data_IF_172951917485
#
_entry.id   IF_172951917485
#
_cell.length_a   1.000
_cell.length_b   1.000
_cell.length_c   1.000
_cell.angle_alpha   90.00
_cell.angle_beta   90.00
_cell.angle_gamma   90.00
#
_symmetry.space_group_name_H-M   'P 1'
#
loop_
_entity.id
_entity.type
_entity.pdbx_description
1 polymer ?
#
# COMPACT_ATOMS: atom_id res chain seq x y z
N UNK A 1 -22.05 2.41 -4.65
CA UNK A 1 -20.98 3.22 -4.29
C UNK A 1 -20.19 3.35 -3.21
N UNK A 2 -19.28 2.50 -3.04
CA UNK A 2 -18.24 2.63 -2.21
C UNK A 2 -17.48 4.47 -2.32
N UNK A 3 -18.19 5.28 -1.73
CA UNK A 3 -17.50 6.64 -1.44
C UNK A 3 -17.28 7.25 -0.51
N UNK A 4 -16.81 6.02 0.93
CA UNK A 4 -16.24 6.46 2.51
C UNK A 4 -15.11 5.43 2.46
N UNK A 5 -14.58 4.74 1.65
CA UNK A 5 -13.47 3.59 1.80
C UNK A 5 -12.18 4.66 1.74
N UNK A 6 -11.40 4.76 2.67
CA UNK A 6 -10.59 5.94 2.64
C UNK A 6 -9.20 4.93 3.23
N UNK A 7 -8.03 4.22 2.59
CA UNK A 7 -7.33 3.20 2.81
C UNK A 7 -6.38 4.16 4.26
N UNK A 8 -6.07 3.67 5.05
CA UNK A 8 -5.19 3.63 6.20
C UNK A 8 -4.07 4.84 5.46
N UNK A 9 -3.77 4.67 4.35
CA UNK A 9 -1.93 4.77 3.65
C UNK A 9 -2.43 5.42 2.88
N UNK A 10 -1.81 6.67 2.57
CA UNK A 10 -1.52 7.20 0.88
C UNK A 10 -0.46 7.50 0.07
N UNK A 11 -0.39 7.30 -1.28
CA UNK A 11 0.41 7.49 -1.83
C UNK A 11 1.94 8.59 -1.35
N UNK A 12 1.23 9.41 -0.64
CA UNK A 12 2.61 11.03 -0.53
C UNK A 12 3.17 9.72 1.13
N UNK A 13 2.45 9.04 1.70
CA UNK A 13 3.33 8.30 2.81
C UNK A 13 4.00 7.45 2.24
N UNK A 14 3.76 6.54 0.98
CA UNK A 14 4.27 5.43 0.34
C UNK A 14 5.87 5.92 -0.36
N UNK A 15 5.80 7.28 -0.65
CA UNK A 15 6.12 7.76 -1.29
C UNK A 15 7.32 8.29 -0.36
N UNK A 16 7.34 9.34 0.50
CA UNK A 16 8.02 9.20 2.01
C UNK A 16 8.71 8.27 2.70
N UNK A 17 7.99 7.27 3.01
CA UNK A 17 8.18 6.33 4.21
C UNK A 17 9.59 5.43 3.17
N UNK A 18 9.29 4.82 2.12
CA UNK A 18 10.40 3.77 0.81
C UNK A 18 11.45 4.84 0.24
N UNK A 19 11.47 6.41 0.36
CA UNK A 19 12.08 7.18 -0.63
C UNK A 19 11.75 6.50 -1.96
N UNK A 20 10.70 6.49 -2.30
CA UNK A 20 10.19 6.00 -3.83
C UNK A 20 10.17 7.64 -4.42
N UNK A 21 10.25 7.26 -5.92
CA UNK A 21 10.30 8.58 -6.84
C UNK A 21 8.07 8.52 -7.43
N UNK A 22 7.97 9.30 -7.89
CA UNK A 22 6.41 9.42 -8.43
C UNK A 22 6.64 8.28 -9.74
N UNK A 23 5.99 7.02 -9.57
CA UNK A 23 6.36 6.19 -10.45
C UNK A 23 4.90 4.87 -10.33
N UNK A 24 5.68 3.60 -11.47
CA UNK A 24 4.89 2.99 -11.43
C UNK A 24 4.38 1.81 -9.97
N UNK A 25 5.55 1.97 -9.41
CA UNK A 25 5.45 1.35 -8.44
C UNK A 25 4.77 1.88 -7.04
N UNK A 26 4.48 2.98 -7.01
CA UNK A 26 3.52 3.46 -5.96
C UNK A 26 2.12 2.95 -6.48
N UNK A 27 1.61 3.16 -7.95
CA UNK A 27 0.60 2.76 -8.27
C UNK A 27 0.29 1.33 -8.21
N UNK A 28 1.00 0.45 -8.10
CA UNK A 28 1.17 -0.94 -7.83
C UNK A 28 0.60 -1.17 -6.38
N UNK A 29 1.14 -0.69 -5.45
CA UNK A 29 1.28 -0.58 -4.32
C UNK A 29 0.09 -0.32 -3.70
N UNK A 30 -0.28 0.98 -3.71
CA UNK A 30 -1.73 1.54 -3.37
C UNK A 30 -2.75 0.32 -3.88
N UNK A 31 -2.77 -0.21 -5.21
CA UNK A 31 -4.10 -1.09 -5.50
C UNK A 31 -3.76 -2.26 -5.17
N UNK A 32 -2.47 -2.97 -4.62
CA UNK A 32 -2.02 -4.20 -4.15
C UNK A 32 -2.88 -3.92 -2.74
N UNK A 33 -2.57 -3.31 -1.72
CA UNK A 33 -3.12 -2.57 -0.71
C UNK A 33 -4.85 -2.45 -0.42
N UNK A 34 -4.92 -1.97 -1.90
CA UNK A 34 -6.51 -1.63 -1.82
C UNK A 34 -7.29 -3.32 -1.81
N UNK A 35 -6.69 -3.81 -2.67
CA UNK A 35 -7.32 -5.72 -3.16
C UNK A 35 -6.81 -6.33 -2.03
N UNK A 36 -6.07 -6.13 -1.22
CA UNK A 36 -5.91 -7.20 -0.13
C UNK A 36 -6.97 -6.16 0.93
N UNK A 37 -7.08 -5.01 1.38
CA UNK A 37 -8.70 -5.12 2.08
C UNK A 37 -9.68 -4.84 1.97
N UNK A 38 -9.93 -4.95 1.00
CA UNK A 38 -11.10 -5.37 -0.32
C UNK A 38 -11.70 -6.93 0.15
N UNK A 39 -10.17 -7.49 -0.10
CA UNK A 39 -10.74 -9.36 -0.47
C UNK A 39 -10.44 -9.73 1.24
N UNK A 40 -10.11 -8.72 2.39
CA UNK A 40 -9.87 -8.81 3.72
C UNK A 40 -8.64 -9.93 4.34
N UNK A 41 -7.40 -9.62 3.33
CA UNK A 41 -5.85 -9.97 3.22
C UNK A 41 -5.29 -9.32 4.44
N UNK A 42 -5.63 -7.91 4.82
CA UNK A 42 -5.37 -6.81 5.76
C UNK A 42 -6.43 -6.23 6.30
N UNK A 43 -6.48 -5.70 7.87
CA UNK A 43 -7.40 -4.76 8.06
C UNK A 43 -7.22 -3.47 7.52
N UNK A 44 -8.33 -2.69 7.86
CA UNK A 44 -7.94 -1.40 7.42
C UNK A 44 -7.73 -0.32 8.28
N UNK A 45 -6.49 -0.89 8.70
CA UNK A 45 -6.01 0.04 9.77
C UNK A 45 -4.33 0.42 9.31
N UNK A 46 -3.25 0.96 10.09
CA UNK A 46 -2.47 1.60 9.70
C UNK A 46 -1.43 0.62 9.48
N UNK A 47 -0.91 -0.01 10.57
CA UNK A 47 -0.05 -1.19 10.52
C UNK A 47 -0.09 -2.18 9.73
N UNK A 48 -1.35 -2.82 9.90
CA UNK A 48 -1.47 -4.16 8.26
C UNK A 48 -1.14 -3.42 7.45
N UNK A 49 -1.80 -1.86 6.97
CA UNK A 49 -0.92 -1.39 5.36
C UNK A 49 0.21 -1.17 5.66
N UNK A 50 0.83 -0.95 6.20
CA UNK A 50 2.31 -0.54 6.82
C UNK A 50 3.29 -1.99 6.30
N UNK A 51 2.73 -2.94 7.35
CA UNK A 51 3.31 -4.20 7.20
C UNK A 51 3.07 -4.74 5.66
N UNK A 52 2.20 -4.50 5.20
CA UNK A 52 1.89 -4.97 3.67
C UNK A 52 2.97 -4.58 2.38
N UNK A 53 2.74 -3.03 2.76
CA UNK A 53 3.85 -2.53 2.14
C UNK A 53 5.05 -2.75 2.47
N UNK A 54 5.50 -2.75 3.54
CA UNK A 54 6.85 -3.16 4.01
C UNK A 54 7.59 -4.76 3.15
N UNK A 55 6.52 -5.66 2.95
CA UNK A 55 6.40 -6.79 2.59
C UNK A 55 6.61 -7.02 1.35
N UNK A 56 5.96 -6.32 0.78
CA UNK A 56 6.09 -6.16 -1.34
C UNK A 56 7.25 -5.36 -1.30
N UNK A 57 7.57 -4.13 -0.70
CA UNK A 57 8.88 -3.48 -1.11
C UNK A 57 10.29 -4.52 -1.05
N UNK A 58 10.14 -5.03 0.11
CA UNK A 58 11.04 -6.59 0.05
C UNK A 58 11.17 -7.59 -0.55
N UNK A 59 10.41 -7.81 -1.41
CA UNK A 59 9.65 -8.82 -2.53
C UNK A 59 10.38 -7.95 -3.83
N UNK A 60 10.15 -7.05 -3.71
CA UNK A 60 10.83 -5.76 -5.26
C UNK A 60 11.99 -5.89 -4.69
N UNK A 61 13.21 -5.66 -3.83
CA UNK A 61 14.35 -5.04 -3.70
C UNK A 61 15.20 -6.63 -3.82
N UNK A 62 14.15 -7.86 -4.07
CA UNK A 62 15.60 -8.97 -4.38
C UNK A 62 15.65 -9.41 -5.39
N UNK A 63 15.34 -9.01 -6.46
CA UNK A 63 15.40 -8.84 -7.49
C UNK A 63 16.75 -8.52 -8.22
#
# INVERSE_FOLDING_TARGET
RLRNWQPPVDGNEIMTRFNLGPGREIGILKNALRDAIIDGDIENNYESAIEFLDARYKKTQKK
#
